data_IF_038517037621
#
_entry.id   IF_038517037621
#
_cell.length_a   1.000
_cell.length_b   1.000
_cell.length_c   1.000
_cell.angle_alpha   90.00
_cell.angle_beta   90.00
_cell.angle_gamma   90.00
#
_symmetry.space_group_name_H-M   'P 1'
#
loop_
_entity.id
_entity.type
_entity.pdbx_description
1 polymer ?
#
# COMPACT_ATOMS: atom_id res chain seq x y z
N UNK A 1 15.32 -13.55 -13.78
CA UNK A 1 14.35 -12.36 -14.23
C UNK A 1 15.31 -11.31 -14.95
N UNK A 2 14.28 -10.96 -15.67
CA UNK A 2 14.77 -9.70 -16.16
C UNK A 2 14.58 -8.30 -15.34
N UNK A 3 15.52 -8.09 -15.42
CA UNK A 3 15.23 -6.38 -14.27
C UNK A 3 13.48 -5.55 -14.60
N UNK A 4 13.34 -5.67 -15.70
CA UNK A 4 12.17 -4.84 -16.26
C UNK A 4 11.02 -5.79 -15.61
N UNK A 5 10.89 -7.24 -15.90
CA UNK A 5 9.76 -7.99 -15.09
C UNK A 5 9.68 -7.89 -13.66
N UNK A 6 10.50 -7.21 -13.01
CA UNK A 6 10.44 -7.33 -11.41
C UNK A 6 10.20 -5.93 -10.80
N UNK A 7 10.55 -5.53 -11.68
CA UNK A 7 10.14 -3.73 -12.18
C UNK A 7 8.22 -3.83 -12.10
N UNK A 8 7.86 -4.07 -12.81
CA UNK A 8 6.59 -4.17 -13.59
C UNK A 8 5.43 -5.06 -12.40
N UNK A 9 6.38 -6.30 -12.34
CA UNK A 9 5.80 -7.05 -11.07
C UNK A 9 5.73 -6.42 -9.45
N UNK A 10 6.32 -5.41 -9.28
CA UNK A 10 6.35 -4.70 -7.75
C UNK A 10 5.56 -3.57 -7.96
N UNK A 11 5.64 -2.80 -8.84
CA UNK A 11 4.49 -1.56 -9.48
C UNK A 11 3.17 -1.96 -9.53
N UNK A 12 3.15 -3.54 -9.79
CA UNK A 12 1.96 -3.79 -10.15
C UNK A 12 1.26 -4.20 -8.93
N UNK A 13 1.93 -5.65 -8.14
CA UNK A 13 1.75 -5.46 -6.88
C UNK A 13 1.39 -4.58 -5.85
N UNK A 14 2.36 -3.50 -5.93
CA UNK A 14 1.99 -2.48 -4.75
C UNK A 14 0.73 -1.94 -5.12
N UNK A 15 0.77 -1.42 -6.16
CA UNK A 15 -0.81 -0.75 -6.65
C UNK A 15 -1.80 -1.09 -6.54
N UNK A 16 -2.48 -2.88 -6.81
CA UNK A 16 -3.40 -3.47 -6.04
C UNK A 16 -3.74 -3.20 -4.60
N UNK A 17 -2.66 -3.58 -3.88
CA UNK A 17 -2.66 -3.33 -2.08
C UNK A 17 -2.62 -2.24 -1.88
N UNK A 18 -2.07 -0.78 -2.54
CA UNK A 18 -2.53 0.24 -2.55
C UNK A 18 -4.06 0.71 -2.35
N UNK A 19 -4.56 0.06 -3.49
CA UNK A 19 -5.79 0.49 -4.24
C UNK A 19 -6.82 -0.27 -2.65
N UNK A 20 -6.56 -1.89 -2.75
CA UNK A 20 -6.97 -2.55 -1.10
C UNK A 20 -7.67 -1.72 -0.22
N UNK A 21 -6.07 -1.22 0.15
CA UNK A 21 -5.73 -1.04 1.38
C UNK A 21 -6.43 0.81 2.17
N UNK A 22 -6.57 1.46 0.37
CA UNK A 22 -7.47 2.38 0.51
C UNK A 22 -8.72 2.29 0.41
N UNK A 23 -9.14 1.59 -0.50
CA UNK A 23 -10.65 1.34 0.11
C UNK A 23 -11.32 0.50 0.79
N UNK A 24 -10.59 -0.18 1.52
CA UNK A 24 -10.96 -0.88 3.13
C UNK A 24 -10.83 0.17 4.31
N UNK A 25 -9.84 1.41 4.14
CA UNK A 25 -9.78 2.51 5.41
C UNK A 25 -10.91 3.26 4.37
N UNK A 26 -11.41 3.62 3.53
CA UNK A 26 -12.46 4.19 3.00
C UNK A 26 -14.12 3.54 3.50
N UNK A 27 -14.23 2.59 3.20
CA UNK A 27 -15.38 1.84 3.75
C UNK A 27 -15.30 1.62 5.38
N UNK A 28 -13.91 1.14 6.05
CA UNK A 28 -14.32 0.56 7.43
C UNK A 28 -14.82 2.98 7.96
N UNK A 29 -14.05 3.42 7.34
CA UNK A 29 -14.22 5.16 8.20
C UNK A 29 -15.45 5.82 7.60
N UNK A 30 -16.51 5.12 6.47
CA UNK A 30 -17.49 5.36 6.22
C UNK A 30 -18.74 4.98 6.46
N UNK A 31 -18.66 3.76 6.98
CA UNK A 31 -19.36 2.69 6.90
C UNK A 31 -19.86 2.20 8.02
N UNK A 32 -18.52 1.25 8.94
CA UNK A 32 -18.48 0.91 10.47
C UNK A 32 -18.29 1.77 11.55
N UNK A 33 -17.57 2.57 11.57
CA UNK A 33 -17.01 3.28 13.40
C UNK A 33 -16.74 4.41 12.94
N UNK A 34 -17.54 5.18 11.78
CA UNK A 34 -17.15 6.53 11.85
C UNK A 34 -15.51 7.42 11.42
N UNK A 35 -15.81 8.45 11.31
CA UNK A 35 -14.50 9.19 11.16
C UNK A 35 -13.28 9.01 12.79
N UNK A 36 -13.96 8.92 13.58
CA UNK A 36 -12.88 8.99 14.60
C UNK A 36 -12.61 7.42 15.15
N UNK A 37 -13.47 6.49 14.92
CA UNK A 37 -13.22 5.14 14.67
C UNK A 37 -12.47 4.59 13.71
N UNK A 38 -12.77 5.25 12.22
CA UNK A 38 -11.44 4.98 11.23
C UNK A 38 -10.47 5.45 11.59
N UNK A 39 -9.99 6.90 12.40
CA UNK A 39 -9.19 7.48 12.12
C UNK A 39 -7.63 6.72 12.32
N UNK A 40 -7.85 5.67 14.03
CA UNK A 40 -6.46 4.52 14.18
C UNK A 40 -6.00 3.87 12.48
N UNK A 41 -7.03 3.15 12.32
CA UNK A 41 -7.22 2.49 10.59
C UNK A 41 -6.51 3.49 9.77
N UNK A 42 -6.60 4.32 9.61
CA UNK A 42 -5.85 4.89 8.46
C UNK A 42 -4.16 5.47 8.79
N UNK A 43 -4.40 6.09 10.00
CA UNK A 43 -2.97 6.36 10.24
C UNK A 43 -1.81 4.83 10.17
N UNK A 44 -2.64 3.37 10.62
CA UNK A 44 -1.59 2.37 10.27
C UNK A 44 -1.86 1.95 8.77
N UNK A 45 -2.85 2.40 7.71
CA UNK A 45 -2.98 2.05 6.85
C UNK A 45 -1.57 2.75 5.69
N UNK A 46 -1.64 4.14 6.43
CA UNK A 46 -1.00 5.24 5.54
C UNK A 46 1.21 4.41 5.97
N UNK A 47 0.86 4.45 7.11
CA UNK A 47 2.58 3.26 7.69
C UNK A 47 2.77 2.30 7.07
N UNK A 48 1.70 1.16 6.55
CA UNK A 48 2.16 0.29 5.61
C UNK A 48 1.98 0.64 4.43
N UNK A 49 1.46 1.52 3.65
CA UNK A 49 1.88 1.97 2.45
C UNK A 49 3.22 2.70 2.10
N UNK A 50 3.83 3.36 3.01
CA UNK A 50 5.07 3.66 3.21
C UNK A 50 6.13 2.65 3.14
N UNK A 51 5.73 1.15 4.12
CA UNK A 51 6.59 0.55 4.24
C UNK A 51 6.65 -0.17 3.20
N UNK A 52 5.36 -0.09 2.11
CA UNK A 52 5.46 -1.11 0.59
C UNK A 52 5.92 -0.51 -0.39
N UNK A 53 5.92 1.03 -0.21
CA UNK A 53 6.71 1.85 -1.12
C UNK A 53 8.27 1.92 -1.16
N UNK A 54 8.81 1.52 0.27
CA UNK A 54 10.14 1.45 0.68
C UNK A 54 10.68 0.13 0.22
N UNK A 55 9.48 -1.27 0.32
CA UNK A 55 10.10 -2.28 -0.09
C UNK A 55 9.88 -2.37 -1.70
N UNK A 56 9.31 -1.47 -2.42
CA UNK A 56 9.24 -1.76 -3.82
C UNK A 56 10.70 -0.72 -4.08
N UNK A 57 10.59 0.02 -3.75
CA UNK A 57 12.04 0.72 -4.22
C UNK A 57 13.17 -0.20 -3.18
N UNK A 58 13.52 -0.58 -2.44
CA UNK A 58 14.56 -1.28 -1.77
C UNK A 58 15.23 -2.45 -3.13
N UNK A 59 13.99 -3.38 -3.28
CA UNK A 59 13.92 -4.90 -3.63
C UNK A 59 14.12 -4.23 -5.29
N UNK A 60 13.05 -3.22 -5.92
CA UNK A 60 12.71 -3.47 -7.33
C UNK A 60 13.93 -2.30 -8.15
N UNK A 61 13.96 -1.13 -6.82
CA UNK A 61 15.35 -0.21 -8.08
C UNK A 61 16.09 -0.20 -7.56
N UNK A 62 16.22 -0.70 -6.06
CA UNK A 62 17.86 -0.49 -5.38
C UNK A 62 19.02 -1.43 -5.34
N UNK A 63 18.40 -2.90 -5.62
CA UNK A 63 18.83 -4.23 -5.85
C UNK A 63 19.60 -3.94 -7.26
N UNK A 64 20.60 -3.75 -7.35
CA UNK A 64 21.81 -4.04 -7.87
C UNK A 64 22.33 -4.89 -7.37
#
# INVERSE_FOLDING_TARGET
MSRLTNILMGIIGTGLMMVFVLGLSHSISTGFAGFWGGFPFMCIAIFVIALALYNLWEDAVKKD
#
